data_IF_712020898116
#
_entry.id   IF_712020898116
#
_cell.length_a   1.000
_cell.length_b   1.000
_cell.length_c   1.000
_cell.angle_alpha   90.00
_cell.angle_beta   90.00
_cell.angle_gamma   90.00
#
_symmetry.space_group_name_H-M   'P 1'
#
loop_
_entity.id
_entity.type
_entity.pdbx_description
1 polymer ?
#
# COMPACT_ATOMS: atom_id res chain seq x y z
N UNK A 1 24.02 9.03 -9.95
CA UNK A 1 23.12 8.48 -9.97
C UNK A 1 21.93 9.07 -8.57
N UNK A 2 21.81 10.30 -7.94
CA UNK A 2 21.21 10.98 -7.48
C UNK A 2 19.81 11.26 -7.55
N UNK A 3 19.11 11.27 -9.01
CA UNK A 3 18.05 11.58 -9.45
C UNK A 3 17.05 9.73 -9.14
N UNK A 4 18.12 8.87 -9.39
CA UNK A 4 17.52 7.43 -9.37
C UNK A 4 17.28 7.10 -7.89
N UNK A 5 17.47 7.76 -6.85
CA UNK A 5 17.72 7.46 -5.43
C UNK A 5 16.22 8.63 -4.76
N UNK A 6 16.22 9.50 -5.51
CA UNK A 6 15.51 10.66 -5.30
C UNK A 6 14.02 9.92 -5.93
N UNK A 7 14.08 9.27 -6.94
CA UNK A 7 12.86 9.11 -7.90
C UNK A 7 11.95 7.52 -7.02
N UNK A 8 13.11 6.82 -6.59
CA UNK A 8 12.49 5.27 -5.99
C UNK A 8 12.09 6.17 -4.54
N UNK A 9 12.75 6.99 -3.55
CA UNK A 9 12.01 7.65 -2.33
C UNK A 9 10.60 8.14 -2.55
N UNK A 10 10.50 9.33 -3.70
CA UNK A 10 9.07 9.31 -3.76
C UNK A 10 8.03 8.89 -4.28
N UNK A 11 8.77 7.61 -5.20
CA UNK A 11 7.62 6.64 -5.69
C UNK A 11 7.19 5.45 -4.06
N UNK A 12 8.32 5.69 -3.15
CA UNK A 12 7.83 4.67 -1.77
C UNK A 12 7.48 5.78 -1.43
N UNK A 13 7.15 7.07 -1.05
CA UNK A 13 6.05 8.16 -0.45
C UNK A 13 4.71 7.70 -1.23
N UNK A 14 4.81 7.93 -1.77
CA UNK A 14 3.47 7.63 -2.92
C UNK A 14 2.76 6.37 -2.82
N UNK A 15 3.78 5.28 -3.25
CA UNK A 15 2.75 3.60 -2.41
C UNK A 15 2.53 3.99 -0.59
N UNK A 16 2.79 4.31 -0.11
CA UNK A 16 2.46 4.55 1.19
C UNK A 16 1.31 5.47 1.28
N UNK A 17 1.55 6.61 0.96
CA UNK A 17 0.23 7.60 0.37
C UNK A 17 -1.34 7.24 0.63
N UNK A 18 -0.87 5.92 -0.89
CA UNK A 18 -2.27 5.06 -1.37
C UNK A 18 -2.72 4.17 -0.72
N UNK A 19 -1.47 3.28 0.30
CA UNK A 19 -2.10 2.61 0.84
C UNK A 19 -2.65 3.22 1.95
N UNK A 20 -2.23 4.08 3.17
CA UNK A 20 -2.85 5.13 4.12
C UNK A 20 -4.55 5.39 3.16
N UNK A 21 -4.41 5.77 2.46
CA UNK A 21 -6.03 6.31 1.65
C UNK A 21 -6.84 5.26 1.82
N UNK A 22 -6.11 4.03 1.50
CA UNK A 22 -6.93 2.68 0.97
C UNK A 22 -7.39 2.26 2.12
N UNK A 23 -6.54 2.18 3.77
CA UNK A 23 -6.67 1.88 4.77
C UNK A 23 -8.09 2.86 5.20
N UNK A 24 -7.85 4.27 4.86
CA UNK A 24 -8.67 5.02 5.44
C UNK A 24 -10.31 5.17 4.88
N UNK A 25 -10.10 4.94 3.65
CA UNK A 25 -11.21 4.78 2.81
C UNK A 25 -12.29 3.49 2.56
N UNK A 26 -11.41 2.07 1.73
CA UNK A 26 -11.82 1.38 1.21
C UNK A 26 -12.44 0.61 2.24
N UNK A 27 -10.74 -0.18 3.09
CA UNK A 27 -11.11 -1.17 4.14
C UNK A 27 -12.06 -0.29 5.22
N UNK A 28 -12.02 0.91 5.58
CA UNK A 28 -12.84 1.55 6.60
C UNK A 28 -14.54 1.42 6.11
N UNK A 29 -14.66 1.55 5.10
CA UNK A 29 -15.61 1.87 4.53
C UNK A 29 -16.52 0.37 4.56
N UNK A 30 -15.62 -0.51 3.59
CA UNK A 30 -16.55 -2.07 3.91
C UNK A 30 -16.20 -2.71 5.20
N UNK A 31 -15.98 -2.11 6.17
CA UNK A 31 -16.24 -3.00 7.13
C UNK A 31 -17.55 -2.09 8.01
N UNK A 32 -17.87 -0.18 7.96
CA UNK A 32 -18.78 0.42 8.33
C UNK A 32 -20.10 -0.46 7.05
N UNK A 33 -19.92 -0.54 6.52
CA UNK A 33 -21.18 -1.02 5.31
C UNK A 33 -20.82 -2.36 5.70
N UNK A 34 -21.17 -3.12 6.36
CA UNK A 34 -21.24 -4.74 6.60
C UNK A 34 -22.12 -5.44 5.59
N UNK A 35 -21.79 -6.03 4.38
CA UNK A 35 -22.76 -5.94 3.40
C UNK A 35 -23.81 -6.50 4.11
N UNK A 36 -24.66 -5.67 3.48
CA UNK A 36 -26.06 -5.74 4.34
C UNK A 36 -26.88 -6.80 3.08
N UNK A 37 -27.68 -7.58 3.31
CA UNK A 37 -28.61 -8.47 2.47
C UNK A 37 -29.38 -7.43 1.70
N UNK A 38 -29.23 -6.40 1.35
CA UNK A 38 -29.89 -5.93 0.01
C UNK A 38 -28.88 -5.79 -1.24
N UNK A 39 -29.77 -6.55 -2.34
CA UNK A 39 -28.70 -6.64 -3.42
C UNK A 39 -27.98 -5.39 -3.74
N UNK A 40 -28.30 -3.99 -3.82
CA UNK A 40 -27.64 -3.00 -3.88
C UNK A 40 -26.74 -2.34 -3.07
N UNK A 41 -26.71 -3.17 -1.85
CA UNK A 41 -25.78 -3.03 -0.79
C UNK A 41 -24.59 -4.18 -1.40
N UNK A 42 -25.02 -5.30 -1.63
CA UNK A 42 -24.16 -6.47 -1.90
C UNK A 42 -23.26 -5.74 -2.88
N UNK A 43 -23.14 -5.36 -4.43
CA UNK A 43 -22.59 -4.35 -5.12
C UNK A 43 -21.97 -3.29 -4.79
N UNK A 44 -22.49 -2.14 -4.15
CA UNK A 44 -21.21 -1.66 -3.33
C UNK A 44 -20.54 -2.24 -2.58
N UNK A 45 -20.32 -3.41 -1.91
CA UNK A 45 -19.52 -4.24 -0.97
C UNK A 45 -18.53 -4.60 -2.16
N UNK A 46 -18.72 -5.36 -3.12
CA UNK A 46 -18.02 -6.10 -4.25
C UNK A 46 -17.26 -5.11 -4.87
N UNK A 47 -17.73 -3.77 -5.10
CA UNK A 47 -16.60 -2.89 -5.68
C UNK A 47 -15.91 -2.11 -4.87
N UNK A 48 -16.04 -1.99 -3.24
CA UNK A 48 -15.52 -1.29 -2.67
C UNK A 48 -14.45 -2.56 -2.11
N UNK A 49 -14.85 -3.57 -1.56
CA UNK A 49 -13.49 -5.02 -2.14
C UNK A 49 -12.63 -4.82 -3.35
N UNK A 50 -13.43 -5.16 -4.56
CA UNK A 50 -12.43 -4.98 -5.37
C UNK A 50 -11.31 -3.14 -5.46
N UNK A 51 -12.07 -2.24 -5.10
CA UNK A 51 -10.94 -0.95 -5.16
C UNK A 51 -9.96 -1.26 -3.82
N UNK A 52 -10.14 -2.18 -2.66
CA UNK A 52 -9.13 -2.41 -1.57
C UNK A 52 -8.32 -3.24 -2.51
N UNK A 53 -8.29 -4.28 -3.12
CA UNK A 53 -7.74 -4.92 -3.31
C UNK A 53 -6.54 -4.37 -4.90
N UNK A 54 -7.22 -3.56 -5.27
CA UNK A 54 -6.79 -2.79 -6.57
C UNK A 54 -5.41 -2.16 -5.49
N UNK A 55 -6.01 -1.11 -4.98
CA UNK A 55 -5.05 -0.48 -4.45
C UNK A 55 -4.17 -0.67 -3.31
N UNK A 56 -4.73 -1.59 -2.64
CA UNK A 56 -3.69 -2.68 -2.12
C UNK A 56 -2.00 -3.37 -3.19
N UNK A 57 -2.32 -3.60 -4.08
CA UNK A 57 -2.40 -4.21 -5.32
C UNK A 57 -0.87 -3.12 -5.70
N UNK A 58 -1.62 -2.11 -6.42
CA UNK A 58 -0.81 -0.59 -6.64
C UNK A 58 0.26 -0.34 -5.73
N UNK A 59 -0.08 -0.15 -4.12
CA UNK A 59 0.83 0.25 -3.27
C UNK A 59 2.23 -1.19 -3.20
N UNK A 60 1.57 -2.45 -3.21
CA UNK A 60 2.91 -3.15 -3.33
C UNK A 60 3.91 -3.44 -4.70
N UNK A 61 3.29 -3.07 -5.86
CA UNK A 61 4.17 -2.74 -7.12
C UNK A 61 4.81 -1.17 -7.36
N UNK A 62 4.22 -0.28 -6.31
CA UNK A 62 5.31 1.13 -6.32
C UNK A 62 6.22 0.33 -4.87
N UNK A 63 5.99 -0.30 -4.19
CA UNK A 63 7.09 -0.52 -2.87
C UNK A 63 8.29 -1.09 -3.52
N UNK A 64 7.62 -2.47 -4.70
CA UNK A 64 8.60 -3.07 -5.28
C UNK A 64 9.59 -2.07 -6.26
N UNK A 65 8.78 -1.43 -6.76
CA UNK A 65 9.31 -0.64 -8.07
C UNK A 65 10.55 0.32 -7.32
N UNK A 66 10.09 0.85 -5.95
CA UNK A 66 10.94 1.97 -5.41
C UNK A 66 12.18 1.37 -4.69
N UNK A 67 12.25 0.08 -4.42
CA UNK A 67 12.94 -0.52 -3.96
C UNK A 67 14.07 -0.94 -4.53
N UNK A 68 14.03 -1.70 -5.97
CA UNK A 68 14.75 -1.55 -6.94
C UNK A 68 15.28 -0.22 -7.41
N UNK A 69 14.91 0.41 -7.24
CA UNK A 69 15.30 1.64 -8.13
C UNK A 69 16.31 2.55 -6.97
N UNK A 70 16.04 2.40 -5.38
CA UNK A 70 16.59 2.56 -4.57
C UNK A 70 17.80 1.48 -3.86
N UNK A 71 17.63 0.44 -4.39
CA UNK A 71 18.69 -0.80 -4.21
C UNK A 71 20.10 -0.66 -5.38
N UNK A 72 19.76 -0.24 -6.17
CA UNK A 72 20.55 0.08 -7.36
C UNK A 72 21.84 1.19 -7.22
N UNK A 73 21.18 2.41 -6.87
CA UNK A 73 22.05 3.34 -6.14
C UNK A 73 22.98 3.22 -5.03
N UNK A 74 22.62 2.00 -4.19
CA UNK A 74 23.05 1.96 -2.86
C UNK A 74 24.72 0.59 -3.27
N UNK A 75 24.22 -0.69 -4.07
CA UNK A 75 25.09 -1.01 -4.30
C UNK A 75 26.41 -0.32 -5.22
N UNK A 76 26.34 0.89 -5.91
CA UNK A 76 27.26 1.39 -6.63
C UNK A 76 27.66 2.47 -6.41
N UNK A 77 26.78 2.94 -4.83
CA UNK A 77 27.36 4.31 -3.85
C UNK A 77 27.16 3.76 -2.67
N UNK A 78 28.28 3.87 -2.21
CA UNK A 78 28.38 3.54 -0.55
C UNK A 78 27.93 4.33 0.38
N UNK A 79 27.45 5.22 0.20
CA UNK A 79 27.26 6.93 1.04
C UNK A 79 25.74 7.40 0.82
N UNK A 80 25.42 6.94 0.00
CA UNK A 80 24.00 8.01 -0.50
C UNK A 80 22.73 6.97 1.02
N UNK A 81 22.72 7.79 2.02
CA UNK A 81 21.77 7.76 2.94
C UNK A 81 20.40 7.68 2.26
N UNK A 82 20.22 8.86 1.19
CA UNK A 82 18.79 9.05 0.76
C UNK A 82 18.27 7.64 0.42
N UNK A 83 19.26 6.38 -0.27
CA UNK A 83 18.93 5.42 -1.10
C UNK A 83 18.94 4.19 -0.36
N UNK A 84 18.92 4.36 1.45
CA UNK A 84 18.80 3.43 2.39
C UNK A 84 17.42 3.71 2.96
N UNK A 85 17.36 4.75 2.77
CA UNK A 85 16.14 5.69 3.71
C UNK A 85 14.83 4.90 2.56
N UNK A 86 14.84 5.32 1.30
CA UNK A 86 14.41 4.82 0.06
C UNK A 86 13.94 3.17 0.57
N UNK A 87 15.11 2.47 0.74
CA UNK A 87 14.74 0.54 0.85
C UNK A 87 14.05 0.45 1.77
N UNK A 88 14.43 1.39 3.11
CA UNK A 88 13.04 1.65 4.41
C UNK A 88 11.42 1.73 3.87
N UNK A 89 11.68 2.76 3.09
CA UNK A 89 10.33 3.07 2.82
C UNK A 89 9.75 2.15 2.18
N UNK A 90 10.43 1.75 1.01
CA UNK A 90 9.60 0.79 -0.01
C UNK A 90 9.41 -0.44 0.78
N UNK A 91 9.98 -0.92 1.70
CA UNK A 91 9.45 -2.52 2.57
C UNK A 91 8.41 -1.98 3.33
N UNK A 92 7.85 -0.62 3.71
CA UNK A 92 7.00 0.07 4.39
C UNK A 92 5.67 -0.14 3.45
N UNK A 93 6.26 0.32 2.54
CA UNK A 93 4.90 0.38 1.43
C UNK A 93 4.39 -0.57 0.59
N UNK A 94 5.38 -2.08 0.84
CA UNK A 94 5.14 -3.30 0.26
C UNK A 94 4.26 -3.78 1.38
N UNK A 95 4.57 -3.29 2.70
CA UNK A 95 4.19 -4.25 3.77
C UNK A 95 2.45 -3.75 4.14
N UNK A 96 2.47 -2.58 4.33
CA UNK A 96 1.05 -1.92 4.01
C UNK A 96 -0.06 -2.49 2.38
N UNK A 97 0.51 -2.39 1.38
CA UNK A 97 0.13 -2.99 0.51
C UNK A 97 -0.62 -4.54 0.48
N UNK A 98 0.32 -5.65 1.28
CA UNK A 98 0.14 -6.76 1.68
C UNK A 98 -1.10 -6.72 2.51
N UNK A 99 -0.96 -5.88 3.89
CA UNK A 99 -1.69 -5.95 4.35
C UNK A 99 -3.59 -6.47 4.07
N UNK A 100 -3.31 -5.37 3.07
CA UNK A 100 -4.59 -4.81 2.26
C UNK A 100 -4.96 -5.93 1.79
N UNK A 101 -4.25 -6.12 0.52
CA UNK A 101 -4.60 -7.29 -0.61
C UNK A 101 -4.61 -8.21 -0.41
N UNK A 102 -4.46 -8.76 0.54
CA UNK A 102 -4.07 -10.44 1.17
C UNK A 102 -5.13 -10.90 2.13
N UNK A 103 -6.15 -9.55 2.97
CA UNK A 103 -7.03 -9.41 4.19
C UNK A 103 -6.04 -10.07 5.20
N UNK A 104 -4.97 -10.19 5.29
CA UNK A 104 -4.01 -11.13 6.38
C UNK A 104 -4.10 -10.37 7.87
N UNK A 105 -4.79 -9.15 7.71
CA UNK A 105 -4.65 -7.85 8.81
C UNK A 105 -6.29 -7.39 8.82
N UNK A 106 -7.04 -8.13 8.79
CA UNK A 106 -8.60 -7.83 8.99
C UNK A 106 -8.65 -7.81 10.42
N UNK A 107 -8.48 -7.32 11.58
CA UNK A 107 -8.73 -6.86 12.36
C UNK A 107 -9.63 -6.30 12.65
N UNK A 108 -10.28 -5.21 12.07
CA UNK A 108 -11.44 -4.76 12.34
C UNK A 108 -12.95 -5.00 11.77
N UNK A 109 -13.05 -6.40 11.57
CA UNK A 109 -13.98 -6.99 11.94
C UNK A 109 -14.66 -7.48 13.50
N UNK A 110 -13.67 -7.27 14.02
CA UNK A 110 -13.56 -7.81 15.51
C UNK A 110 -14.09 -6.94 16.87
N UNK A 111 -13.64 -5.87 16.38
CA UNK A 111 -13.92 -4.55 17.17
C UNK A 111 -15.28 -3.88 17.43
N UNK A 112 -16.46 -4.40 16.18
CA UNK A 112 -17.45 -3.92 16.12
C UNK A 112 -18.41 -4.88 17.03
N UNK A 113 -18.17 -5.10 18.32
CA UNK A 113 -19.41 -5.47 19.10
C UNK A 113 -19.27 -4.75 20.91
#
# INVERSE_FOLDING_TARGET
>A
MKTLSITGFVIALLGIAVGIYNQLTYVTAYHAHMCKTDILSQRDCDTTQDMQILLGQTAILAGVLAFILCLWPTIRQKKSYLAYFGILLSVIAVLIGLMQATHMFDYTGYFVK
#
